data_IF_316112047283
#
_entry.id   IF_316112047283
#
_cell.length_a   1.000
_cell.length_b   1.000
_cell.length_c   1.000
_cell.angle_alpha   90.00
_cell.angle_beta   90.00
_cell.angle_gamma   90.00
#
_symmetry.space_group_name_H-M   'P 1'
#
loop_
_entity.id
_entity.type
_entity.pdbx_description
1 polymer ?
#
# COMPACT_ATOMS: atom_id res chain seq x y z
N UNK A 1 10.25 -29.71 -14.15
CA UNK A 1 9.46 -29.19 -14.88
C UNK A 1 9.98 -27.83 -15.48
N UNK A 2 9.04 -27.38 -16.86
CA UNK A 2 10.60 -26.42 -17.34
C UNK A 2 9.57 -25.16 -16.88
N UNK A 3 10.42 -23.74 -16.95
CA UNK A 3 9.89 -22.59 -16.63
C UNK A 3 8.83 -22.03 -17.90
N UNK A 4 8.43 -21.22 -17.23
CA UNK A 4 7.43 -20.61 -18.71
C UNK A 4 7.94 -19.51 -19.52
N UNK A 5 8.55 -20.02 -20.59
CA UNK A 5 8.85 -18.44 -21.51
C UNK A 5 7.79 -17.86 -22.22
N UNK A 6 7.02 -17.00 -21.52
CA UNK A 6 5.90 -16.03 -21.66
C UNK A 6 6.56 -14.59 -22.89
N UNK A 7 5.96 -14.30 -23.50
CA UNK A 7 6.34 -12.69 -24.15
C UNK A 7 5.13 -12.14 -23.19
N UNK A 8 6.31 -10.71 -22.41
CA UNK A 8 5.95 -9.98 -21.60
C UNK A 8 5.09 -8.69 -22.03
N UNK A 9 3.56 -8.38 -21.91
CA UNK A 9 3.42 -7.21 -22.17
C UNK A 9 3.95 -5.90 -21.32
N UNK A 10 4.45 -5.45 -22.59
CA UNK A 10 5.61 -4.12 -22.16
C UNK A 10 4.84 -2.98 -22.38
N UNK A 11 3.30 -2.70 -22.36
CA UNK A 11 2.68 -1.82 -22.13
C UNK A 11 2.04 -1.29 -20.50
N UNK A 12 2.08 -2.54 -19.60
CA UNK A 12 1.74 -2.57 -18.64
C UNK A 12 3.02 -2.31 -17.55
N UNK A 13 4.19 -3.30 -17.66
CA UNK A 13 5.36 -3.02 -16.59
C UNK A 13 6.41 -2.79 -17.19
N UNK A 14 6.47 -2.53 -18.52
CA UNK A 14 8.15 -2.20 -19.53
C UNK A 14 8.85 -1.32 -18.57
N UNK A 15 10.19 -1.25 -19.11
CA UNK A 15 10.90 -0.52 -18.52
C UNK A 15 10.84 1.11 -18.32
N UNK A 16 9.90 1.87 -19.26
CA UNK A 16 9.54 3.06 -18.98
C UNK A 16 8.63 3.04 -17.77
N UNK A 17 7.70 2.13 -17.56
CA UNK A 17 6.62 2.44 -16.52
C UNK A 17 7.57 1.48 -15.15
N UNK A 18 8.82 1.17 -14.94
CA UNK A 18 9.27 0.42 -14.03
C UNK A 18 10.47 1.64 -13.22
N UNK A 19 10.71 1.97 -14.20
CA UNK A 19 11.81 3.35 -14.29
C UNK A 19 11.10 4.57 -13.74
N UNK A 20 9.88 4.81 -13.86
CA UNK A 20 8.55 5.37 -13.75
C UNK A 20 8.78 5.88 -11.89
N UNK A 21 7.99 3.99 -11.58
CA UNK A 21 7.56 3.91 -10.21
C UNK A 21 8.88 3.92 -9.23
N UNK A 22 10.53 3.33 -10.09
CA UNK A 22 11.09 3.55 -8.80
C UNK A 22 11.85 5.17 -8.82
N UNK A 23 11.77 5.81 -9.45
CA UNK A 23 11.97 7.51 -9.83
C UNK A 23 10.94 7.90 -8.83
N UNK A 24 9.58 8.05 -9.18
CA UNK A 24 8.98 8.27 -8.12
C UNK A 24 9.04 7.95 -6.85
N UNK A 25 9.27 6.35 -6.37
CA UNK A 25 9.54 6.32 -4.97
C UNK A 25 10.72 6.88 -4.31
N UNK A 26 11.79 6.92 -4.89
CA UNK A 26 12.98 7.66 -4.38
C UNK A 26 12.33 9.37 -4.18
N UNK A 27 12.25 9.62 -5.70
CA UNK A 27 11.92 11.17 -5.31
C UNK A 27 10.82 11.30 -4.30
N UNK A 28 10.17 11.06 -3.54
CA UNK A 28 9.34 11.07 -2.63
C UNK A 28 10.22 11.18 -1.38
N UNK A 29 11.27 9.74 -1.42
CA UNK A 29 12.17 10.00 -0.32
C UNK A 29 13.03 11.19 -0.31
N UNK A 30 13.91 11.25 -1.30
CA UNK A 30 14.30 12.33 -1.59
C UNK A 30 13.75 13.76 -1.27
N UNK A 31 12.27 14.25 -1.84
CA UNK A 31 11.89 15.59 -1.41
C UNK A 31 11.31 15.41 0.19
N UNK A 32 11.05 14.64 0.51
CA UNK A 32 11.45 14.43 2.13
C UNK A 32 12.47 14.94 2.83
N UNK A 33 13.64 15.01 2.62
CA UNK A 33 15.13 14.99 2.99
C UNK A 33 14.93 16.91 2.37
N UNK A 34 14.89 16.84 0.92
CA UNK A 34 16.02 17.86 0.45
C UNK A 34 14.68 19.57 0.31
N UNK A 35 13.30 19.05 0.04
CA UNK A 35 12.18 19.85 -0.36
C UNK A 35 10.76 19.82 0.39
N UNK A 36 10.81 19.23 1.37
CA UNK A 36 9.51 19.02 2.27
C UNK A 36 7.98 19.43 2.06
N UNK A 37 8.47 21.01 1.49
CA UNK A 37 7.16 21.89 0.51
C UNK A 37 6.39 20.94 -0.44
N UNK A 38 7.60 20.26 -1.18
CA UNK A 38 7.04 19.43 -2.70
C UNK A 38 6.80 17.98 -2.37
N UNK A 39 6.74 17.48 -1.08
CA UNK A 39 6.02 16.41 -0.99
C UNK A 39 4.68 15.77 -1.28
N UNK A 40 3.85 16.74 -0.97
CA UNK A 40 2.21 17.33 -0.94
C UNK A 40 2.17 16.76 -2.78
N UNK A 41 3.22 17.58 -3.50
CA UNK A 41 3.16 17.50 -5.21
C UNK A 41 3.40 15.54 -5.26
N UNK A 42 4.54 15.61 -4.63
CA UNK A 42 5.11 14.13 -5.39
C UNK A 42 4.43 12.81 -5.01
N UNK A 43 3.63 12.92 -3.89
CA UNK A 43 2.94 11.97 -3.52
C UNK A 43 1.65 11.96 -4.27
N UNK A 44 0.72 13.04 -4.67
CA UNK A 44 0.03 12.91 -5.56
C UNK A 44 0.21 12.65 -6.71
N UNK A 45 0.82 12.94 -7.44
CA UNK A 45 1.87 12.29 -8.69
C UNK A 45 2.33 10.94 -8.57
N UNK A 46 2.29 10.40 -7.50
CA UNK A 46 2.54 9.10 -7.57
C UNK A 46 1.08 8.06 -7.39
N UNK A 47 0.42 8.94 -5.95
CA UNK A 47 -1.06 8.37 -6.30
C UNK A 47 -2.07 9.15 -8.18
N UNK A 48 -1.62 9.37 -8.72
CA UNK A 48 -2.47 9.27 -10.56
C UNK A 48 -1.38 7.78 -10.90
N UNK A 49 -0.38 8.08 -10.98
CA UNK A 49 0.23 7.33 -11.43
C UNK A 49 -0.06 5.81 -11.19
N UNK A 50 -0.54 5.72 -9.91
CA UNK A 50 -0.76 4.40 -9.35
C UNK A 50 -2.59 4.17 -10.14
N UNK A 51 -3.52 5.29 -10.03
CA UNK A 51 -5.22 5.45 -10.64
C UNK A 51 -4.71 5.06 -11.53
N UNK A 52 -3.70 5.59 -12.81
CA UNK A 52 -3.80 5.32 -14.11
C UNK A 52 -3.39 3.39 -14.44
N UNK A 53 -2.56 3.01 -14.28
CA UNK A 53 -2.13 1.79 -14.07
C UNK A 53 -3.13 1.00 -13.50
N UNK A 54 -3.74 1.14 -12.36
CA UNK A 54 -4.92 0.43 -11.74
C UNK A 54 -5.91 0.52 -12.46
N UNK A 55 -6.56 1.60 -13.40
CA UNK A 55 -7.34 1.44 -14.64
C UNK A 55 -7.33 0.98 -15.28
N UNK A 56 -6.13 1.05 -16.22
CA UNK A 56 -5.58 -0.34 -17.29
C UNK A 56 -5.61 -1.16 -16.68
N UNK A 57 -4.95 -1.82 -15.68
CA UNK A 57 -5.12 -3.02 -14.93
C UNK A 57 -6.58 -3.70 -14.86
N UNK A 58 -7.42 -3.02 -14.43
CA UNK A 58 -8.85 -3.52 -14.58
C UNK A 58 -9.30 -3.86 -15.84
N UNK A 59 -9.44 -2.58 -16.58
CA UNK A 59 -9.47 -2.81 -18.20
C UNK A 59 -9.12 -4.14 -18.54
N UNK A 60 -7.89 -4.26 -18.85
CA UNK A 60 -7.04 -5.58 -19.30
C UNK A 60 -7.84 -7.06 -18.85
N UNK A 61 -7.92 -7.09 -17.40
CA UNK A 61 -8.63 -8.03 -16.59
C UNK A 61 -10.31 -8.14 -16.60
N UNK A 62 -10.74 -6.94 -17.04
CA UNK A 62 -12.20 -7.43 -17.22
C UNK A 62 -12.16 -7.79 -18.75
N UNK A 63 -11.78 -7.19 -20.15
CA UNK A 63 -11.39 -7.49 -21.23
C UNK A 63 -11.56 -9.04 -21.25
N UNK A 64 -10.40 -9.37 -20.94
CA UNK A 64 -10.08 -11.19 -21.09
C UNK A 64 -9.09 -11.65 -19.72
N UNK A 65 -10.02 -12.46 -18.74
CA UNK A 65 -8.90 -12.72 -17.65
C UNK A 65 -7.22 -13.25 -17.93
N UNK A 66 -7.35 -13.87 -18.92
CA UNK A 66 -6.48 -14.55 -19.61
C UNK A 66 -5.21 -13.94 -20.28
N UNK A 67 -5.33 -12.44 -20.53
CA UNK A 67 -4.73 -11.66 -21.36
C UNK A 67 -3.71 -11.56 -20.82
N UNK A 68 -3.71 -11.16 -19.41
CA UNK A 68 -2.15 -11.10 -18.56
C UNK A 68 -2.17 -12.29 -17.57
N UNK A 69 -0.64 -13.03 -17.75
CA UNK A 69 -0.32 -13.85 -16.96
C UNK A 69 -0.28 -13.52 -15.57
N UNK A 70 -0.45 -14.32 -14.77
CA UNK A 70 -0.37 -13.97 -13.40
C UNK A 70 0.82 -13.42 -12.45
N UNK A 71 2.09 -13.83 -12.87
CA UNK A 71 3.50 -13.63 -12.96
C UNK A 71 3.55 -11.91 -13.31
N UNK A 72 2.94 -11.86 -14.40
CA UNK A 72 2.59 -9.79 -14.68
C UNK A 72 1.71 -9.29 -13.95
N UNK A 73 0.83 -9.83 -13.66
CA UNK A 73 -0.78 -9.05 -12.75
C UNK A 73 0.43 -8.80 -11.06
N UNK A 74 0.64 -9.99 -10.94
CA UNK A 74 1.99 -9.76 -9.98
C UNK A 74 3.33 -8.36 -9.72
N UNK A 75 3.72 -8.53 -10.80
CA UNK A 75 4.95 -7.39 -11.02
C UNK A 75 4.03 -6.32 -10.65
N UNK A 76 2.97 -5.91 -11.62
CA UNK A 76 2.19 -4.75 -11.56
C UNK A 76 1.59 -4.38 -10.50
N UNK A 77 0.92 -5.19 -9.81
CA UNK A 77 0.40 -5.40 -8.39
C UNK A 77 1.82 -4.20 -7.01
N UNK A 78 2.61 -5.30 -6.89
CA UNK A 78 4.03 -5.08 -6.36
C UNK A 78 4.75 -3.88 -6.98
N UNK A 79 4.41 -3.00 -8.31
CA UNK A 79 4.81 -1.80 -8.36
C UNK A 79 3.36 -0.98 -7.79
N UNK A 80 2.45 -0.65 -7.85
CA UNK A 80 1.46 -0.24 -7.41
C UNK A 80 1.24 -0.37 -5.66
N UNK A 81 2.15 -1.26 -5.19
CA UNK A 81 1.63 -1.05 -3.59
C UNK A 81 3.36 -0.94 -2.65
N UNK A 82 4.48 -0.89 -4.10
CA UNK A 82 5.39 -0.74 -3.48
C UNK A 82 5.75 0.24 -2.24
N UNK A 83 5.14 1.94 -2.59
CA UNK A 83 5.63 2.77 -1.64
C UNK A 83 4.70 2.61 -0.31
N UNK A 84 3.41 1.53 -0.47
CA UNK A 84 2.79 1.39 0.74
C UNK A 84 3.72 0.26 1.20
N UNK A 85 3.94 -0.86 0.72
CA UNK A 85 5.01 -1.87 1.79
C UNK A 85 6.12 -1.18 2.70
N UNK A 86 6.99 -0.15 1.62
CA UNK A 86 7.71 0.71 2.69
C UNK A 86 6.88 1.19 4.16
N UNK A 87 6.08 1.55 4.17
CA UNK A 87 5.14 1.93 5.69
C UNK A 87 5.20 0.83 6.52
N UNK A 88 5.30 -0.60 6.10
CA UNK A 88 5.06 -2.31 7.13
C UNK A 88 6.10 -1.98 7.95
N UNK A 89 7.41 -2.09 7.78
CA UNK A 89 8.79 -2.48 8.44
C UNK A 89 8.61 -0.39 9.18
N UNK A 90 8.24 0.19 8.69
CA UNK A 90 7.99 1.82 10.14
C UNK A 90 6.93 1.36 10.98
N UNK A 91 5.67 1.27 10.51
CA UNK A 91 4.54 0.72 11.45
C UNK A 91 5.14 -0.23 12.83
N UNK A 92 5.87 -1.37 11.95
CA UNK A 92 6.83 -2.80 12.66
C UNK A 92 7.25 -2.09 13.55
N UNK A 93 8.38 -0.90 13.47
CA UNK A 93 9.13 -0.14 13.91
C UNK A 93 8.63 0.39 15.22
N UNK A 94 7.87 1.29 14.73
CA UNK A 94 7.00 1.74 16.04
C UNK A 94 6.28 1.03 16.64
N UNK A 95 5.81 0.19 16.36
CA UNK A 95 5.38 -1.20 17.82
C UNK A 95 6.45 -1.15 18.37
N UNK A 96 7.56 -2.02 17.74
CA UNK A 96 8.97 -2.58 18.39
C UNK A 96 9.57 -1.36 19.60
N UNK A 97 9.41 -0.39 19.67
CA UNK A 97 10.14 1.18 19.86
C UNK A 97 9.11 1.73 20.84
N UNK A 98 8.04 1.15 21.31
CA UNK A 98 6.89 2.00 21.73
C UNK A 98 6.63 3.45 21.65
N UNK A 99 6.29 3.62 20.51
CA UNK A 99 6.08 5.46 20.17
C UNK A 99 7.28 6.07 20.92
N UNK A 100 8.31 5.92 21.07
CA UNK A 100 9.65 6.98 21.80
C UNK A 100 9.24 7.83 20.25
N UNK A 101 9.07 8.95 20.91
CA UNK A 101 9.16 10.40 20.00
C UNK A 101 10.62 10.89 19.43
N UNK A 102 11.79 10.12 20.12
CA UNK A 102 13.12 10.39 19.83
C UNK A 102 13.56 8.97 18.73
N UNK A 103 12.69 8.14 18.58
CA UNK A 103 13.43 7.11 17.74
C UNK A 103 12.24 6.75 16.31
N UNK A 104 11.40 8.07 16.28
CA UNK A 104 10.68 7.86 15.06
C UNK A 104 11.15 8.23 13.70
N UNK A 105 11.43 7.31 13.24
CA UNK A 105 11.73 7.54 11.45
C UNK A 105 10.77 7.79 10.62
N UNK A 106 9.67 8.45 11.28
CA UNK A 106 8.65 9.42 10.36
C UNK A 106 8.71 10.86 11.16
N UNK A 107 9.44 10.92 12.22
CA UNK A 107 9.64 12.60 12.91
C UNK A 107 9.43 14.05 11.61
N UNK A 108 9.86 13.50 10.18
CA UNK A 108 10.09 14.34 9.30
C UNK A 108 9.29 14.84 8.20
N UNK A 109 8.34 13.29 7.56
CA UNK A 109 7.13 13.72 6.52
C UNK A 109 5.75 14.04 7.46
N UNK A 110 5.62 15.05 8.06
CA UNK A 110 3.88 15.42 8.52
C UNK A 110 3.71 16.38 7.68
N UNK A 111 3.33 15.75 6.64
CA UNK A 111 2.99 16.03 5.38
C UNK A 111 1.61 16.53 5.49
N UNK A 112 1.08 17.69 6.17
CA UNK A 112 -0.69 17.55 5.80
C UNK A 112 -1.28 17.33 4.70
N UNK A 113 -1.89 16.56 4.38
CA UNK A 113 -2.49 16.53 3.22
C UNK A 113 -3.71 16.94 2.84
N UNK A 114 -3.98 17.75 1.87
CA UNK A 114 -5.93 18.31 1.45
C UNK A 114 -6.45 16.91 1.78
N UNK A 115 -8.08 17.10 1.86
CA UNK A 115 -9.06 16.61 2.32
C UNK A 115 -8.91 16.17 0.98
N UNK A 116 -9.39 16.60 -0.54
CA UNK A 116 -9.47 15.53 -1.82
C UNK A 116 -8.48 14.96 -1.36
N UNK A 117 -7.37 15.08 -1.92
CA UNK A 117 -5.98 14.40 -2.26
C UNK A 117 -6.29 12.89 -1.17
N UNK A 118 -6.16 13.44 0.13
CA UNK A 118 -6.21 12.32 0.99
C UNK A 118 -7.64 11.14 1.02
N UNK A 119 -8.55 11.75 0.31
CA UNK A 119 -10.21 10.75 0.26
C UNK A 119 -9.59 10.03 -1.11
N UNK A 120 -9.11 10.83 -2.33
CA UNK A 120 -8.54 9.93 -3.52
C UNK A 120 -7.72 8.66 -3.33
N UNK A 121 -6.01 9.20 -2.49
CA UNK A 121 -5.78 8.03 -2.46
C UNK A 121 -6.59 7.16 -1.20
N UNK A 122 -7.11 6.89 -0.32
CA UNK A 122 -7.82 6.44 0.44
C UNK A 122 -8.86 5.42 -0.13
N UNK A 123 -9.38 5.86 -1.49
CA UNK A 123 -10.77 5.05 -2.02
C UNK A 123 -9.55 4.40 -2.83
N UNK A 124 -8.32 4.83 -3.72
CA UNK A 124 -7.42 4.07 -4.22
C UNK A 124 -7.10 3.34 -3.83
N UNK A 125 -6.38 2.76 -2.39
CA UNK A 125 -5.99 2.23 -2.01
C UNK A 125 -7.01 1.21 -1.50
N UNK A 126 -8.36 1.38 -1.71
CA UNK A 126 -9.09 -0.07 -0.97
C UNK A 126 -9.74 -0.36 -2.34
N UNK A 127 -9.72 0.01 -3.34
CA UNK A 127 -10.01 -0.26 -4.80
C UNK A 127 -8.89 -1.20 -5.01
N UNK A 128 -7.47 -1.12 -4.71
CA UNK A 128 -6.39 -2.34 -5.35
C UNK A 128 -6.36 -2.86 -4.30
N UNK A 129 -6.58 -2.60 -2.79
CA UNK A 129 -6.66 -3.89 -2.34
C UNK A 129 -7.51 -4.78 -2.55
N UNK A 130 -9.08 -4.14 -2.62
CA UNK A 130 -9.75 -5.38 -3.19
C UNK A 130 -9.54 -6.53 -4.38
N UNK A 131 -9.08 -5.67 -5.24
CA UNK A 131 -8.36 -6.20 -6.41
C UNK A 131 -7.10 -7.40 -6.14
N UNK A 132 -6.22 -6.90 -4.78
CA UNK A 132 -5.26 -7.62 -4.66
C UNK A 132 -5.65 -9.27 -3.71
N UNK A 133 -6.69 -9.32 -2.93
CA UNK A 133 -7.25 -9.73 -2.45
C UNK A 133 -7.90 -11.12 -3.56
N UNK A 134 -8.75 -10.65 -4.70
CA UNK A 134 -9.39 -11.21 -5.31
C UNK A 134 -8.17 -12.06 -6.38
N UNK A 135 -7.29 -11.38 -6.64
CA UNK A 135 -5.33 -11.40 -6.79
C UNK A 135 -5.12 -13.52 -6.63
N UNK A 136 -5.10 -13.30 -5.38
CA UNK A 136 -4.26 -14.22 -4.60
C UNK A 136 -5.52 -15.39 -4.32
N UNK A 137 -6.76 -15.03 -3.79
CA UNK A 137 -7.70 -16.17 -3.93
C UNK A 137 -8.07 -16.51 -4.77
N UNK A 138 -8.36 -15.71 -6.07
CA UNK A 138 -9.30 -16.43 -7.40
C UNK A 138 -8.03 -16.88 -8.48
N UNK A 139 -7.00 -16.06 -8.86
CA UNK A 139 -6.07 -15.98 -9.98
C UNK A 139 -5.13 -16.74 -9.85
N UNK A 140 -4.27 -17.10 -8.26
CA UNK A 140 -3.21 -17.54 -8.34
C UNK A 140 -3.68 -19.43 -7.93
N UNK A 141 -4.49 -20.11 -7.63
CA UNK A 141 -4.82 -21.09 -7.43
C UNK A 141 -5.15 -21.52 -9.36
N UNK A 142 -5.39 -21.12 -10.09
CA UNK A 142 -5.44 -21.20 -11.17
C UNK A 142 -4.23 -21.87 -11.94
N UNK A 143 -2.96 -21.44 -11.38
CA UNK A 143 -1.51 -21.84 -11.70
C UNK A 143 -1.51 -22.96 -11.10
N UNK A 144 -2.08 -23.71 -10.17
CA UNK A 144 -2.08 -25.39 -10.38
C UNK A 144 -2.37 -26.26 -11.70
N UNK A 145 -3.38 -25.48 -12.52
CA UNK A 145 -4.04 -26.44 -13.70
C UNK A 145 -3.38 -26.48 -14.63
N UNK A 146 -2.43 -25.13 -15.08
CA UNK A 146 -1.92 -24.61 -16.14
C UNK A 146 -0.16 -25.05 -15.53
N UNK A 147 0.12 -26.46 -16.00
CA UNK A 147 1.17 -26.86 -15.62
C UNK A 147 2.66 -26.53 -15.96
N UNK A 148 2.57 -25.41 -16.08
CA UNK A 148 3.83 -24.05 -16.41
C UNK A 148 4.08 -23.11 -15.03
N UNK A 149 5.59 -23.53 -14.52
CA UNK A 149 5.90 -22.74 -13.52
C UNK A 149 6.06 -21.42 -14.05
N UNK A 150 5.68 -20.68 -12.93
CA UNK A 150 5.43 -19.01 -13.08
C UNK A 150 6.44 -18.84 -11.34
N UNK A 151 7.45 -17.81 -11.41
CA UNK A 151 8.03 -17.34 -10.54
C UNK A 151 7.64 -16.06 -10.09
N UNK A 152 7.87 -15.90 -8.63
CA UNK A 152 7.52 -14.03 -8.40
C UNK A 152 9.01 -14.18 -7.66
N UNK A 153 9.65 -12.64 -7.99
CA UNK A 153 10.60 -12.32 -6.86
C UNK A 153 10.11 -11.17 -6.06
N UNK A 154 10.89 -11.36 -4.27
CA UNK A 154 10.80 -10.85 -3.43
C UNK A 154 12.29 -10.37 -3.05
N UNK A 155 12.91 -11.36 -3.00
CA UNK A 155 14.55 -10.90 -2.30
C UNK A 155 15.36 -12.05 -3.37
N UNK A 156 14.86 -13.15 -3.84
CA UNK A 156 15.12 -13.93 -4.90
C UNK A 156 14.09 -14.87 -5.50
N UNK A 157 14.17 -15.57 -6.72
CA UNK A 157 13.14 -16.60 -7.26
C UNK A 157 12.72 -17.26 -6.36
N UNK A 158 11.32 -16.72 -5.87
CA UNK A 158 10.70 -18.39 -5.75
C UNK A 158 9.07 -18.44 -6.56
N UNK A 159 8.46 -19.49 -6.74
CA UNK A 159 7.47 -19.83 -7.06
C UNK A 159 6.27 -18.92 -6.51
N UNK A 160 5.60 -18.79 -7.64
CA UNK A 160 4.74 -18.19 -7.49
C UNK A 160 3.91 -18.88 -6.63
N UNK A 161 3.17 -20.24 -6.66
CA UNK A 161 2.60 -20.81 -6.25
C UNK A 161 3.26 -21.54 -4.82
N UNK A 162 4.11 -21.09 -4.69
CA UNK A 162 4.41 -21.63 -2.96
C UNK A 162 3.99 -21.47 -2.38
N UNK A 163 3.22 -22.02 -1.27
CA UNK A 163 1.55 -22.09 -0.34
C UNK A 163 2.73 -20.86 0.71
N UNK A 164 4.18 -21.08 1.12
CA UNK A 164 4.64 -20.35 1.83
C UNK A 164 4.59 -18.85 1.42
N UNK A 165 4.44 -18.32 0.30
CA UNK A 165 4.81 -17.02 -0.40
C UNK A 165 3.32 -16.00 -0.45
N UNK A 166 2.41 -17.64 -1.10
CA UNK A 166 1.00 -16.96 -0.92
C UNK A 166 0.61 -16.67 0.35
N UNK A 167 0.80 -17.16 1.61
CA UNK A 167 0.58 -16.79 3.22
C UNK A 167 1.18 -15.38 3.57
N UNK A 168 2.71 -15.64 2.98
CA UNK A 168 3.52 -14.03 3.32
C UNK A 168 2.56 -13.13 2.99
N UNK A 169 2.58 -12.66 1.37
CA UNK A 169 1.63 -11.83 0.84
C UNK A 169 0.00 -11.51 1.56
N UNK A 170 -0.29 -12.41 1.56
CA UNK A 170 -1.66 -12.37 1.66
C UNK A 170 -2.01 -12.25 3.37
N UNK A 171 -1.06 -12.27 4.45
CA UNK A 171 -0.91 -11.37 5.51
C UNK A 171 -0.65 -10.40 5.61
N UNK A 172 0.28 -9.78 4.97
CA UNK A 172 0.83 -8.53 4.60
C UNK A 172 -0.39 -7.42 4.25
N UNK A 173 -1.00 -8.09 3.13
CA UNK A 173 -2.02 -7.15 2.53
C UNK A 173 -3.01 -7.51 3.84
N UNK A 174 -3.39 -8.50 4.80
CA UNK A 174 -4.67 -8.73 5.78
C UNK A 174 -4.12 -7.53 6.93
N UNK A 175 -2.61 -7.34 7.62
CA UNK A 175 -2.48 -6.35 8.46
C UNK A 175 -2.81 -4.61 7.63
N UNK A 176 -2.55 -4.41 6.65
CA UNK A 176 -2.68 -3.45 5.90
C UNK A 176 -4.32 -3.21 5.52
N UNK A 177 -5.47 -4.29 5.33
CA UNK A 177 -6.41 -4.03 5.13
C UNK A 177 -7.17 -4.09 6.59
N UNK A 178 -6.63 -4.32 7.70
CA UNK A 178 -7.29 -3.83 9.07
C UNK A 178 -6.70 -2.67 9.53
N UNK A 179 -5.50 -1.96 8.91
CA UNK A 179 -5.30 -0.66 9.26
C UNK A 179 -6.38 0.30 8.35
N UNK A 180 -6.64 0.08 6.74
CA UNK A 180 -7.70 0.91 6.05
C UNK A 180 -9.05 0.66 6.98
N UNK A 181 -9.79 -0.27 7.61
CA UNK A 181 -10.67 -0.47 8.23
C UNK A 181 -10.71 0.47 9.48
N UNK A 182 -9.83 0.37 10.12
CA UNK A 182 -9.96 1.16 11.53
C UNK A 182 -9.52 2.80 11.03
N UNK A 183 -9.59 3.02 9.64
CA UNK A 183 -9.31 4.81 9.19
C UNK A 183 -10.28 4.73 8.97
N UNK A 184 -11.46 3.80 8.17
CA UNK A 184 -12.59 3.81 7.84
C UNK A 184 -13.36 4.46 8.58
N UNK A 185 -13.22 3.40 10.00
CA UNK A 185 -14.01 3.83 10.87
C UNK A 185 -14.10 4.71 11.65
N UNK A 186 -12.60 5.50 11.66
CA UNK A 186 -12.37 6.41 12.53
C UNK A 186 -13.24 7.59 11.56
N UNK A 187 -13.00 8.12 10.31
CA UNK A 187 -13.45 9.21 9.14
C UNK A 187 -15.05 8.58 9.32
N UNK A 188 -15.85 7.23 9.63
CA UNK A 188 -16.99 7.27 9.84
C UNK A 188 -17.31 7.91 11.48
N UNK A 189 -17.09 7.58 12.29
CA UNK A 189 -16.80 8.78 13.21
C UNK A 189 -17.29 9.86 13.60
N UNK A 190 -16.21 10.16 12.63
CA UNK A 190 -16.17 11.97 13.17
C UNK A 190 -17.32 12.07 12.00
N UNK A 191 -17.51 11.85 10.76
CA UNK A 191 -18.19 12.26 9.74
C UNK A 191 -20.28 12.45 10.63
N UNK A 192 -20.53 10.89 11.48
CA UNK A 192 -21.83 10.63 12.23
C UNK A 192 -21.54 11.79 13.65
N UNK A 193 -20.55 12.42 13.35
CA UNK A 193 -21.10 13.64 14.81
C UNK A 193 -20.52 13.37 15.77
N UNK A 194 -20.17 12.03 16.23
CA UNK A 194 -19.65 11.49 17.81
C UNK A 194 -18.57 12.16 17.98
N UNK A 195 -18.63 12.59 19.32
CA UNK A 195 -17.42 13.31 19.94
C UNK A 195 -16.18 12.38 19.69
N UNK A 196 -14.63 13.35 19.14
CA UNK A 196 -13.69 12.67 18.73
C UNK A 196 -13.23 12.08 20.45
N UNK A 197 -13.07 10.38 20.49
CA UNK A 197 -12.79 10.10 21.71
C UNK A 197 -11.28 10.06 22.52
N UNK A 198 -10.56 10.79 21.79
CA UNK A 198 -9.77 11.32 22.13
C UNK A 198 -9.89 13.38 23.08
N UNK A 199 -10.95 13.65 22.47
CA UNK A 199 -11.35 14.59 23.30
C UNK A 199 -11.52 14.67 24.70
N UNK A 200 -12.13 13.88 24.77
CA UNK A 200 -12.61 13.27 26.62
C UNK A 200 -11.41 12.66 27.01
N UNK A 201 -10.43 12.05 26.20
CA UNK A 201 -9.37 11.25 26.41
C UNK A 201 -8.41 12.42 27.12
N UNK A 202 -8.11 13.58 26.36
CA UNK A 202 -6.98 14.73 26.63
C UNK A 202 -7.41 14.90 28.41
N UNK A 203 -8.96 15.38 29.03
CA UNK A 203 -8.69 15.59 30.04
C UNK A 203 -8.61 14.61 30.94
N UNK A 204 -8.58 13.11 30.80
CA UNK A 204 -8.79 12.24 31.20
C UNK A 204 -7.03 11.54 31.65
N UNK A 205 -6.07 12.03 30.37
CA UNK A 205 -5.64 11.68 30.43
C UNK A 205 -4.07 12.12 31.09
N UNK A 206 -4.33 13.19 32.24
CA UNK A 206 -3.25 13.54 32.92
C UNK A 206 -2.55 12.60 34.03
N UNK A 207 -3.59 11.40 34.19
CA UNK A 207 -3.32 10.50 35.18
C UNK A 207 -3.52 8.89 35.19
N UNK A 208 -3.37 8.36 34.00
CA UNK A 208 -3.01 6.80 33.95
C UNK A 208 -2.80 6.32 32.81
N UNK A 209 -1.39 6.58 32.62
CA UNK A 209 -0.70 5.03 31.71
C UNK A 209 -1.71 3.85 30.73
N UNK A 210 -0.20 3.39 29.50
CA UNK A 210 -0.77 2.62 28.53
C UNK A 210 -0.90 3.33 26.70
N UNK A 211 -0.07 3.62 26.07
CA UNK A 211 0.86 2.30 25.76
C UNK A 211 -0.32 1.68 24.62
N UNK A 212 -0.40 2.23 23.24
CA UNK A 212 -0.92 1.32 22.34
C UNK A 212 -1.24 1.43 21.22
N UNK A 213 -2.52 3.09 21.59
CA UNK A 213 -3.28 3.54 20.36
C UNK A 213 -2.65 4.98 19.86
N UNK A 214 -1.68 5.19 20.29
CA UNK A 214 -1.02 6.60 20.07
C UNK A 214 0.14 7.04 18.44
N UNK A 215 0.30 5.57 18.27
CA UNK A 215 1.45 5.68 17.31
C UNK A 215 1.11 6.02 16.20
N UNK A 216 -0.12 6.12 15.09
CA UNK A 216 -0.75 6.37 14.37
C UNK A 216 -0.45 7.99 13.73
N UNK A 217 -0.51 8.11 14.97
CA UNK A 217 -0.80 10.19 14.84
C UNK A 217 0.11 11.03 14.16
N UNK A 218 1.05 10.28 13.97
CA UNK A 218 2.04 11.49 13.27
C UNK A 218 1.75 11.61 11.44
N UNK A 219 0.41 12.00 11.46
CA UNK A 219 0.61 11.94 10.09
C UNK A 219 -1.28 12.71 9.97
N UNK A 220 -2.38 12.55 10.44
CA UNK A 220 -3.35 13.63 10.21
C UNK A 220 -3.75 14.52 11.11
N UNK A 221 -2.96 15.46 10.86
CA UNK A 221 -3.78 16.64 11.47
C UNK A 221 -4.87 16.84 10.04
N UNK A 222 -6.52 17.10 10.86
CA UNK A 222 -7.49 17.32 9.78
C UNK A 222 -7.86 18.66 10.49
N UNK A 223 -7.76 19.86 9.64
CA UNK A 223 -8.41 20.78 9.56
C UNK A 223 -9.44 21.60 8.83
N UNK A 224 -9.95 21.96 9.86
CA UNK A 224 -10.90 23.46 8.97
C UNK A 224 -10.38 23.44 7.79
#
# INVERSE_FOLDING_TARGET
MAACRFEGNSDMYGLGIRLGYYFQWFGGVFAAWIAPSEVKSVRFSIDLFVAATFLALIILTAQDVNSLQPAETYIILLLMFGAYLALIPIYIWRLFTCCDPFWDPSRYPLVRQGALAANFSFLLLIGVLVFQYWFWFNRVPDLDRVGCQQYGFFFGQFRLNSRAFVIINALAYFFLGLVIVYLAWLKFRHFAGFPDPYETRRKRWVETFMVTVVCIRGGIHFSE
#
